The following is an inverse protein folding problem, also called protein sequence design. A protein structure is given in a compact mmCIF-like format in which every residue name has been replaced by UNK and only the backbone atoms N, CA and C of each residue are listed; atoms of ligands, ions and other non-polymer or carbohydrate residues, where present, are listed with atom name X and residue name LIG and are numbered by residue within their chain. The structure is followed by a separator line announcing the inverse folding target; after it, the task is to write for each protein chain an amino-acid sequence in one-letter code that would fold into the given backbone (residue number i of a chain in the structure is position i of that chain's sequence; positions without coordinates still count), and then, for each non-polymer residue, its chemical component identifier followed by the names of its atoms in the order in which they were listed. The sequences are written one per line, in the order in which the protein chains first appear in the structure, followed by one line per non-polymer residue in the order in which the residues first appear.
data_IF_418835115649
#
_entry.id   IF_418835115649
#
_cell.length_a   1.000
_cell.length_b   1.000
_cell.length_c   1.000
_cell.angle_alpha   90.00
_cell.angle_beta   90.00
_cell.angle_gamma   90.00
#
_symmetry.space_group_name_H-M   'P 1'
#
loop_
_entity.id
_entity.type
_entity.pdbx_description
1 polymer ?
#
# COMPACT_ATOMS: atom_id res chain seq x y z
N UNK A 1 32.79 20.49 4.80
CA UNK A 1 31.54 20.82 4.38
C UNK A 1 30.79 22.56 4.84
N UNK A 2 30.32 22.83 3.89
CA UNK A 2 30.43 24.16 4.20
C UNK A 2 29.30 24.84 4.80
N UNK A 3 29.59 25.76 6.12
CA UNK A 3 28.50 26.55 7.02
C UNK A 3 27.29 26.90 6.12
N UNK A 4 27.63 27.35 5.06
CA UNK A 4 26.36 28.38 4.10
C UNK A 4 25.33 27.48 3.47
N UNK A 5 26.27 26.12 2.94
CA UNK A 5 25.12 24.93 2.59
C UNK A 5 24.23 24.31 3.78
N UNK A 6 24.66 24.24 4.92
CA UNK A 6 24.00 23.45 6.19
C UNK A 6 22.44 24.25 5.88
N UNK A 7 22.89 26.30 6.22
CA UNK A 7 21.94 26.86 6.54
C UNK A 7 21.04 26.71 5.51
N UNK A 8 21.62 26.73 4.32
CA UNK A 8 20.17 27.47 3.17
C UNK A 8 19.27 25.81 3.11
N UNK A 9 19.94 24.94 3.68
CA UNK A 9 19.44 23.53 3.55
C UNK A 9 18.46 23.24 4.32
N UNK A 10 18.64 23.36 5.89
CA UNK A 10 18.22 24.18 7.29
C UNK A 10 16.79 24.88 6.82
N UNK A 11 16.81 26.19 6.25
CA UNK A 11 16.18 26.90 5.88
C UNK A 11 14.69 26.31 4.36
N UNK A 12 15.32 25.46 3.35
CA UNK A 12 14.30 24.76 2.35
C UNK A 12 13.67 23.70 3.67
N UNK A 13 14.18 23.08 4.38
CA UNK A 13 13.67 22.28 5.00
C UNK A 13 12.41 23.05 6.45
N UNK A 14 12.47 24.22 6.82
CA UNK A 14 11.79 24.65 7.27
C UNK A 14 10.52 25.27 6.43
N UNK A 15 10.92 25.56 5.27
CA UNK A 15 9.66 26.11 4.61
C UNK A 15 8.76 24.83 3.67
N UNK A 16 9.54 23.81 3.77
CA UNK A 16 9.00 22.82 3.10
C UNK A 16 7.93 21.94 4.57
N UNK A 17 8.18 22.35 5.48
CA UNK A 17 7.04 21.89 7.11
C UNK A 17 6.54 23.03 7.27
N UNK A 18 6.08 24.47 6.88
CA UNK A 18 5.18 24.83 6.64
C UNK A 18 3.26 24.99 6.17
N UNK A 19 3.30 23.79 5.59
CA UNK A 19 1.72 23.88 5.31
C UNK A 19 1.11 23.01 6.06
N UNK A 20 0.49 23.75 6.89
CA UNK A 20 -0.96 22.92 7.63
C UNK A 20 -2.06 23.44 7.05
N UNK A 21 -2.62 22.55 6.20
CA UNK A 21 -3.99 22.30 6.14
C UNK A 21 -4.90 20.50 6.34
N UNK A 22 -5.76 20.73 6.66
CA UNK A 22 -6.32 19.13 7.28
C UNK A 22 -7.79 19.43 6.17
N UNK A 23 -8.27 18.26 6.25
CA UNK A 23 -8.55 16.65 5.70
C UNK A 23 -9.24 15.61 4.70
N UNK A 24 -8.43 14.89 3.79
CA UNK A 24 -9.08 13.89 3.81
C UNK A 24 -8.67 13.17 2.84
N UNK A 25 -8.43 12.12 3.30
CA UNK A 25 -6.83 11.16 2.53
C UNK A 25 -7.86 9.52 1.98
N UNK A 26 -7.91 9.33 0.79
CA UNK A 26 -8.73 8.65 0.11
C UNK A 26 -7.74 7.48 -0.16
N UNK A 27 -7.89 6.06 -0.27
CA UNK A 27 -7.30 5.03 -0.06
C UNK A 27 -6.58 4.11 1.26
N UNK A 28 -6.68 3.16 1.47
CA UNK A 28 -6.34 2.66 2.57
C UNK A 28 -4.88 2.16 2.20
N UNK A 29 -4.00 2.84 3.66
CA UNK A 29 -2.49 3.06 3.74
C UNK A 29 -2.29 1.74 4.96
N UNK A 30 -1.80 1.06 4.43
CA UNK A 30 -1.16 -0.49 5.74
C UNK A 30 0.06 0.31 5.96
N UNK A 31 0.56 0.04 7.42
CA UNK A 31 1.42 0.18 7.72
C UNK A 31 2.95 -0.75 7.31
N UNK A 32 2.52 -1.95 6.84
CA UNK A 32 2.59 -3.34 6.67
C UNK A 32 2.89 -3.12 5.61
N UNK A 33 3.53 -2.20 4.55
CA UNK A 33 3.23 -1.82 3.06
C UNK A 33 4.67 -2.83 2.13
N UNK A 34 5.58 -3.33 2.93
CA UNK A 34 6.62 -4.01 2.50
C UNK A 34 5.75 -5.08 2.22
N UNK A 35 5.42 -5.94 2.77
CA UNK A 35 4.67 -7.12 3.05
C UNK A 35 3.63 -7.50 1.79
N UNK A 36 3.19 -6.53 0.76
CA UNK A 36 2.24 -6.34 0.06
C UNK A 36 2.54 -5.02 -1.03
N UNK A 37 4.15 -5.17 -1.79
CA UNK A 37 4.36 -4.16 -2.49
C UNK A 37 3.58 -4.23 -4.23
N UNK A 38 2.56 -5.63 -4.64
CA UNK A 38 1.91 -5.17 -5.51
C UNK A 38 0.40 -4.34 -5.47
N UNK A 39 0.17 -4.27 -4.37
CA UNK A 39 -1.16 -2.93 -3.52
C UNK A 39 -0.56 -1.88 -4.59
N UNK A 40 0.69 -1.25 -4.56
CA UNK A 40 1.16 0.21 -4.41
C UNK A 40 1.71 0.41 -5.96
N UNK A 41 2.65 -1.02 -6.52
CA UNK A 41 3.39 -0.50 -7.48
C UNK A 41 2.94 -2.30 -8.87
N UNK A 42 2.60 -2.02 -9.83
CA UNK A 42 2.24 -3.56 -10.73
C UNK A 42 4.05 -4.81 -11.20
N UNK A 43 5.23 -3.41 -11.07
CA UNK A 43 6.02 -3.86 -11.26
C UNK A 43 6.73 -5.37 -10.27
N UNK A 44 5.92 -5.63 -9.11
CA UNK A 44 6.07 -6.15 -8.27
C UNK A 44 5.59 -7.18 -8.61
N UNK A 45 4.78 -7.74 -9.75
CA UNK A 45 4.05 -8.65 -10.13
C UNK A 45 5.18 -9.66 -10.47
N UNK A 46 4.69 -11.49 -9.76
CA UNK A 46 6.39 -12.45 -9.82
C UNK A 46 7.86 -11.77 -9.01
N UNK A 47 7.40 -10.72 -7.99
CA UNK A 47 9.01 -10.50 -7.69
C UNK A 47 9.31 -12.05 -6.30
N UNK A 48 8.31 -12.51 -5.99
CA UNK A 48 8.74 -13.90 -5.37
C UNK A 48 8.61 -14.47 -6.36
N UNK A 49 10.03 -15.89 -5.52
CA UNK A 49 10.51 -16.85 -5.96
C UNK A 49 9.54 -18.49 -5.93
N UNK A 50 8.34 -18.08 -6.60
CA UNK A 50 7.32 -19.37 -7.48
C UNK A 50 5.82 -18.30 -7.32
N UNK A 51 4.75 -19.12 -7.20
CA UNK A 51 3.12 -18.77 -7.05
C UNK A 51 3.22 -17.74 -5.64
N UNK A 52 3.17 -17.19 -5.12
CA UNK A 52 2.95 -16.45 -4.00
C UNK A 52 1.66 -15.72 -3.66
N UNK A 53 0.65 -16.30 -2.90
CA UNK A 53 -0.29 -15.85 -2.43
C UNK A 53 -0.32 -14.85 -0.87
N UNK A 54 -0.59 -13.54 -0.96
CA UNK A 54 -0.68 -13.10 0.07
C UNK A 54 -2.56 -12.29 0.61
N UNK A 55 -2.75 -13.06 1.80
CA UNK A 55 -3.82 -12.25 2.11
C UNK A 55 -3.06 -11.15 3.53
N UNK A 56 -4.23 -10.13 3.40
CA UNK A 56 -4.34 -8.86 4.50
C UNK A 56 -5.56 -8.58 5.09
N UNK A 57 -5.96 -8.25 6.10
CA UNK A 57 -7.35 -8.13 6.59
C UNK A 57 -6.56 -6.56 7.72
N UNK A 58 -6.95 -5.35 7.51
CA UNK A 58 -6.96 -4.19 8.37
C UNK A 58 -7.80 -4.06 9.19
N UNK A 59 -7.98 -3.61 10.19
CA UNK A 59 -9.30 -3.20 10.99
C UNK A 59 -8.78 -1.53 11.98
N UNK A 60 -8.72 -0.49 10.99
CA UNK A 60 -8.10 0.70 11.23
C UNK A 60 -8.87 1.68 12.27
N UNK A 61 -8.45 2.29 13.61
CA UNK A 61 -8.98 3.20 14.31
C UNK A 61 -10.19 2.51 14.90
N UNK A 62 -10.13 1.01 15.73
CA UNK A 62 -10.82 0.43 16.62
C UNK A 62 -11.47 0.93 17.39
N UNK A 63 -13.03 1.30 17.63
CA UNK A 63 -13.80 1.94 18.71
C UNK A 63 -14.05 3.24 18.18
N UNK A 64 -13.73 3.66 16.72
CA UNK A 64 -14.77 4.10 15.95
C UNK A 64 -15.42 3.97 14.68
N UNK A 65 -16.65 4.71 15.38
CA UNK A 65 -18.04 3.98 14.28
C UNK A 65 -18.18 4.20 13.00
N UNK A 66 -17.85 2.94 11.90
CA UNK A 66 -17.54 3.42 10.49
C UNK A 66 -16.06 3.65 10.82
N UNK A 67 -15.28 3.17 11.24
CA UNK A 67 -13.72 2.69 10.88
C UNK A 67 -13.05 2.21 9.60
N UNK A 68 -12.54 2.24 9.16
CA UNK A 68 -11.97 1.35 7.97
C UNK A 68 -11.96 0.09 8.11
N UNK A 69 -12.33 -0.85 7.23
CA UNK A 69 -11.74 -1.93 7.35
C UNK A 69 -11.65 -2.16 5.97
N UNK A 70 -10.61 -3.05 5.72
CA UNK A 70 -9.60 -3.20 4.33
C UNK A 70 -9.20 -5.18 4.48
N UNK A 71 -9.62 -5.32 3.33
CA UNK A 71 -9.56 -6.75 2.93
C UNK A 71 -8.36 -6.59 1.73
N UNK A 72 -7.26 -7.74 1.53
CA UNK A 72 -6.35 -7.58 0.52
C UNK A 72 -6.05 -9.23 0.16
N UNK A 73 -6.52 -9.56 -1.30
CA UNK A 73 -5.67 -11.21 -1.42
C UNK A 73 -5.14 -11.09 -2.58
N UNK A 74 -4.04 -11.53 -2.64
CA UNK A 74 -3.22 -11.41 -4.43
C UNK A 74 -2.49 -12.53 -4.21
N UNK A 75 -2.47 -13.20 -5.63
CA UNK A 75 -1.91 -13.94 -6.06
C UNK A 75 -1.10 -13.44 -7.33
N UNK A 76 0.44 -13.81 -7.31
CA UNK A 76 1.65 -13.41 -8.35
C UNK A 76 2.42 -14.44 -8.31
N UNK A 77 3.19 -14.62 -9.81
CA UNK A 77 4.35 -15.62 -10.19
C UNK A 77 4.88 -14.98 -11.05
N UNK A 78 5.95 -15.81 -11.34
CA UNK A 78 6.86 -15.06 -12.23
C UNK A 78 7.26 -16.42 -13.79
N UNK A 79 6.64 -16.51 -14.49
CA UNK A 79 7.09 -16.99 -15.58
C UNK A 79 8.62 -17.07 -16.08
N UNK A 80 9.02 -18.32 -16.70
CA UNK A 80 10.10 -18.55 -17.20
C UNK A 80 10.60 -17.48 -18.01
N UNK A 81 9.75 -16.79 -18.94
CA UNK A 81 9.73 -15.75 -20.13
C UNK A 81 10.22 -14.58 -19.52
N UNK A 82 10.57 -14.06 -18.21
CA UNK A 82 10.82 -13.02 -17.74
C UNK A 82 9.38 -11.97 -17.33
N UNK A 83 8.51 -12.75 -17.31
CA UNK A 83 7.15 -11.97 -17.53
C UNK A 83 6.92 -12.60 -15.94
N UNK A 84 6.37 -11.19 -14.97
CA UNK A 84 5.41 -11.43 -14.15
C UNK A 84 3.98 -11.41 -13.90
N UNK A 85 3.21 -11.95 -13.38
CA UNK A 85 1.68 -11.59 -13.52
C UNK A 85 1.19 -12.11 -12.22
N UNK A 86 0.15 -11.00 -12.00
CA UNK A 86 -0.69 -11.44 -10.70
C UNK A 86 -2.25 -11.00 -10.95
N UNK A 87 -3.02 -11.34 -10.00
CA UNK A 87 -4.34 -10.96 -9.73
C UNK A 87 -4.87 -9.98 -8.22
N UNK A 88 -5.10 -9.34 -7.70
CA UNK A 88 -5.53 -8.89 -6.78
C UNK A 88 -6.82 -8.57 -6.65
N UNK A 89 -7.41 -8.88 -5.21
CA UNK A 89 -8.74 -8.57 -5.35
C UNK A 89 -9.10 -7.51 -3.94
N UNK A 90 -9.40 -6.21 -3.77
CA UNK A 90 -9.37 -5.45 -2.74
C UNK A 90 -11.00 -4.68 -2.65
N UNK A 91 -10.91 -5.17 -0.89
CA UNK A 91 -12.19 -4.58 -0.44
C UNK A 91 -12.24 -3.71 0.76
N UNK A 92 -12.98 -2.44 0.74
CA UNK A 92 -12.77 -1.60 1.70
C UNK A 92 -14.00 -1.06 2.20
N UNK A 93 -14.19 -0.85 3.33
CA UNK A 93 -15.35 -0.29 3.83
C UNK A 93 -15.26 0.68 5.19
N UNK A 94 -15.52 2.22 4.60
CA UNK A 94 -15.58 3.45 5.30
C UNK A 94 -16.58 4.00 5.33
N UNK A 95 -17.19 3.88 6.39
CA UNK A 95 -18.46 4.30 6.77
C UNK A 95 -19.44 3.94 6.25
N UNK A 96 -20.72 4.56 5.44
CA UNK A 96 -21.51 4.11 4.30
C UNK A 96 -20.72 4.00 3.07
N UNK A 97 -19.62 3.98 2.48
CA UNK A 97 -18.91 3.96 1.48
C UNK A 97 -18.49 1.80 1.56
N UNK A 98 -18.54 1.58 -0.01
CA UNK A 98 -17.80 0.50 0.07
C UNK A 98 -17.14 0.08 -1.45
N UNK A 99 -15.84 -0.16 -1.14
CA UNK A 99 -15.10 -0.18 -2.57
C UNK A 99 -14.51 -1.72 -3.19
N UNK A 100 -15.14 -2.36 -4.02
CA UNK A 100 -14.31 -2.96 -4.43
C UNK A 100 -13.65 -3.16 -5.73
N UNK A 101 -12.03 -3.47 -5.41
CA UNK A 101 -11.22 -3.58 -6.90
C UNK A 101 -11.39 -5.17 -7.33
N UNK A 102 -10.79 -5.55 -8.64
CA UNK A 102 -10.29 -6.15 -9.26
C UNK A 102 -9.06 -6.05 -10.45
N UNK A 103 -8.45 -6.41 -9.56
CA UNK A 103 -7.02 -5.76 -10.82
C UNK A 103 -6.30 -7.18 -10.96
N UNK A 104 -5.71 -7.08 -12.43
CA UNK A 104 -4.85 -8.11 -13.20
C UNK A 104 -3.23 -6.81 -13.29
N UNK A 105 -2.49 -7.67 -12.75
CA UNK A 105 -0.84 -6.93 -12.70
C UNK A 105 -0.11 -7.65 -13.76
N UNK A 106 0.60 -7.22 -14.53
CA UNK A 106 1.53 -7.58 -15.49
C UNK A 106 3.16 -6.72 -15.53
N UNK A 107 3.88 -7.88 -15.03
CA UNK A 107 5.49 -7.15 -14.84
C UNK A 107 6.46 -7.65 -15.95
N UNK A 108 7.00 -6.85 -16.29
CA UNK A 108 8.15 -7.20 -17.82
C UNK A 108 9.61 -7.09 -17.09
N UNK A 109 10.12 -8.29 -16.56
CA UNK A 109 11.83 -7.98 -16.33
C UNK A 109 12.63 -7.53 -17.23
N UNK A 110 13.73 -6.58 -17.36
CA UNK A 110 14.64 -6.19 -18.00
C UNK A 110 15.87 -6.84 -16.88
N UNK A 111 16.37 -7.54 -17.72
CA UNK A 111 18.20 -7.83 -17.06
C UNK A 111 19.08 -6.94 -17.65
N UNK A 112 19.71 -5.48 -16.83
CA UNK A 112 20.47 -4.45 -17.58
C UNK A 112 21.96 -5.03 -17.65
N UNK A 113 22.02 -5.92 -16.29
CA UNK A 113 23.25 -6.89 -16.62
C UNK A 113 23.47 -7.60 -14.81
N UNK A 114 24.43 -8.17 -14.95
CA UNK A 114 24.49 -9.43 -13.31
C UNK A 114 23.90 -8.33 -12.25
N UNK A 115 23.86 -7.73 -11.92
CA UNK A 115 23.25 -6.94 -10.63
C UNK A 115 22.18 -6.27 -10.71
N UNK A 116 21.90 -5.20 -12.08
CA UNK A 116 21.12 -4.15 -11.91
C UNK A 116 19.85 -5.29 -12.86
N UNK A 117 18.95 -5.19 -12.43
CA UNK A 117 17.51 -5.19 -13.04
C UNK A 117 16.41 -4.45 -13.12
N UNK A 118 15.83 -3.56 -14.19
CA UNK A 118 14.39 -2.84 -14.31
C UNK A 118 13.35 -3.88 -14.39
N UNK A 119 12.38 -3.46 -13.92
CA UNK A 119 10.91 -3.96 -14.33
C UNK A 119 9.84 -2.90 -14.21
N UNK A 120 9.64 -3.11 -15.53
CA UNK A 120 8.26 -2.55 -16.10
C UNK A 120 7.22 -2.65 -15.58
N UNK A 121 5.68 -2.76 -15.19
CA UNK A 121 4.46 -2.99 -14.61
C UNK A 121 3.37 -2.23 -15.00
N UNK A 122 2.33 -2.90 -15.55
CA UNK A 122 1.18 -2.01 -15.41
C UNK A 122 -0.23 -2.85 -14.80
N UNK A 123 -0.89 -2.20 -14.83
CA UNK A 123 -1.98 -2.74 -14.06
C UNK A 123 -3.54 -2.38 -14.59
N UNK A 124 -4.67 -3.07 -14.80
CA UNK A 124 -5.91 -3.15 -15.53
C UNK A 124 -6.41 -3.62 -14.71
N UNK A 125 -7.63 -3.21 -14.42
CA UNK A 125 -9.17 -3.89 -13.46
C UNK A 125 -10.35 -2.94 -13.73
N UNK A 126 -11.05 -3.48 -12.60
CA UNK A 126 -12.19 -2.65 -12.44
C UNK A 126 -12.49 -1.94 -10.87
N UNK A 127 -13.19 -1.34 -10.94
CA UNK A 127 -13.69 -0.67 -9.47
C UNK A 127 -15.07 -0.59 -9.43
N UNK A 128 -15.58 -1.23 -8.36
CA UNK A 128 -16.71 -1.07 -8.05
C UNK A 128 -17.11 -0.11 -6.63
N UNK A 129 -17.59 0.95 -6.82
CA UNK A 129 -18.07 2.37 -5.87
C UNK A 129 -19.46 1.94 -5.22
N UNK A 130 -19.56 1.93 -4.14
CA UNK A 130 -20.83 1.91 -3.87
C UNK A 130 -20.95 2.54 -2.57
N UNK A 131 -22.11 3.55 -2.69
CA UNK A 131 -22.48 4.35 -1.39
C UNK A 131 -23.75 4.21 -0.70
N UNK A 132 -23.91 3.68 0.41
CA UNK A 132 -25.27 3.28 0.64
C UNK A 132 -25.65 4.78 1.65
N UNK A 133 -26.79 5.48 1.39
CA UNK A 133 -26.98 6.52 2.01
C UNK A 133 -27.86 6.35 3.18
N UNK A 134 -28.72 5.30 3.50
CA UNK A 134 -29.31 4.76 4.99
C UNK A 134 -28.22 4.77 6.18
N UNK A 135 -27.30 4.60 5.65
CA UNK A 135 -26.18 4.53 6.69
C UNK A 135 -25.37 5.89 7.17
N UNK A 136 -25.77 6.94 6.33
CA UNK A 136 -25.70 8.59 6.84
C UNK A 136 -26.70 9.16 7.56
N UNK A 137 -26.15 9.50 8.98
CA UNK A 137 -26.87 10.05 9.80
C UNK A 137 -27.32 11.51 9.21
N UNK A 138 -28.95 11.67 8.91
CA UNK A 138 -29.27 12.80 8.65
C UNK A 138 -29.62 13.84 9.87
N UNK A 139 -28.71 15.37 9.80
CA UNK A 139 -28.52 15.86 10.38
C UNK A 139 -29.80 16.94 11.21
N UNK A 140 -30.28 17.04 9.33
CA UNK A 140 -31.50 18.14 9.28
C UNK A 140 -32.72 17.16 9.49
N UNK A 141 -33.39 16.88 10.16
CA UNK A 141 -35.40 16.39 10.04
C UNK A 141 -36.11 17.19 9.43
N UNK A 142 -36.24 16.89 8.13
CA UNK A 142 -36.67 17.85 7.21
C UNK A 142 -36.12 17.81 5.60
N UNK A 143 -35.06 16.97 5.60
CA UNK A 143 -34.78 17.57 3.91
C UNK A 143 -35.40 16.02 3.50
N UNK A 144 -36.58 16.23 2.20
CA UNK A 144 -36.54 15.40 1.37
C UNK A 144 -35.46 14.48 0.82
N UNK A 145 -34.95 13.76 1.35
CA UNK A 145 -33.77 12.75 0.25
C UNK A 145 -34.80 12.36 -0.79
N UNK A 146 -35.03 12.83 -1.82
CA UNK A 146 -35.95 12.10 -2.97
C UNK A 146 -35.56 10.55 -2.70
N UNK A 147 -36.16 9.44 -3.24
CA UNK A 147 -35.99 8.22 -3.54
C UNK A 147 -34.79 7.33 -3.64
N UNK A 148 -34.30 7.38 -1.86
CA UNK A 148 -32.76 6.61 -1.39
C UNK A 148 -32.94 5.37 -2.74
N UNK A 149 -31.87 5.43 -4.02
CA UNK A 149 -31.58 3.91 -4.71
C UNK A 149 -29.96 3.89 -3.82
N UNK A 150 -29.17 3.17 -3.92
CA UNK A 150 -28.12 2.85 -3.67
C UNK A 150 -27.39 2.72 -4.57
N UNK A 151 -25.96 4.08 -4.59
CA UNK A 151 -25.46 4.42 -6.47
C UNK A 151 -24.49 3.98 -6.46
N UNK A 152 -24.66 2.15 -6.97
CA UNK A 152 -23.81 1.85 -7.31
C UNK A 152 -22.94 2.39 -8.73
N UNK A 153 -21.80 2.47 -8.88
CA UNK A 153 -21.01 3.14 -10.01
C UNK A 153 -19.54 1.99 -10.21
N UNK A 154 -19.46 1.59 -11.15
CA UNK A 154 -18.27 0.85 -11.97
C UNK A 154 -17.23 1.86 -12.68
N UNK A 155 -16.17 1.81 -12.59
CA UNK A 155 -14.94 2.82 -13.12
C UNK A 155 -13.98 1.49 -13.65
N UNK A 156 -13.27 1.76 -14.68
CA UNK A 156 -11.98 1.05 -14.96
C UNK A 156 -10.78 1.61 -14.23
N UNK A 157 -9.77 0.47 -13.85
CA UNK A 157 -8.78 1.41 -13.50
C UNK A 157 -7.44 1.12 -14.49
N UNK A 158 -6.60 1.75 -14.67
CA UNK A 158 -5.42 1.84 -15.49
C UNK A 158 -4.21 1.95 -14.47
N UNK A 159 -3.41 1.23 -14.29
CA UNK A 159 -2.29 1.74 -13.72
C UNK A 159 -0.84 1.58 -14.45
N UNK A 160 0.23 2.38 -13.85
CA UNK A 160 1.87 2.03 -14.36
C UNK A 160 2.82 1.80 -13.24
N UNK A 161 3.71 1.17 -13.13
CA UNK A 161 5.07 1.35 -12.47
C UNK A 161 6.29 0.76 -12.62
N UNK A 162 7.09 1.67 -12.40
CA UNK A 162 8.30 0.61 -12.74
C UNK A 162 9.24 0.69 -11.17
N UNK A 163 10.19 -0.18 -11.02
CA UNK A 163 10.91 -0.72 -10.28
C UNK A 163 12.29 -0.97 -10.66
N UNK A 164 13.19 -0.77 -10.17
CA UNK A 164 14.68 -0.58 -10.24
C UNK A 164 15.16 -1.13 -9.23
N UNK A 165 15.77 -2.44 -9.50
CA UNK A 165 16.39 -3.26 -8.04
C UNK A 165 18.03 -3.53 -8.55
N UNK A 166 18.58 -3.78 -7.68
CA UNK A 166 19.53 -4.86 -7.37
C UNK A 166 19.46 -6.24 -6.17
N UNK A 167 20.81 -6.77 -5.69
CA UNK A 167 20.79 -7.46 -4.73
C UNK A 167 20.67 -7.28 -3.19
N UNK A 168 20.74 -5.49 -3.37
CA UNK A 168 20.97 -5.15 -2.11
C UNK A 168 19.80 -3.93 -1.85
N UNK A 169 19.27 -3.34 -2.79
CA UNK A 169 18.23 -2.25 -2.62
C UNK A 169 17.29 -2.84 -3.84
N UNK A 170 16.36 -1.65 -3.93
CA UNK A 170 15.21 -1.55 -4.47
C UNK A 170 14.56 0.18 -4.77
N UNK A 171 14.50 0.88 -5.46
CA UNK A 171 13.60 1.89 -6.16
C UNK A 171 12.68 1.78 -6.96
N UNK A 172 11.66 2.09 -6.26
CA UNK A 172 10.13 2.55 -7.50
C UNK A 172 9.65 3.56 -7.81
N UNK A 173 8.75 4.14 -8.62
CA UNK A 173 7.88 4.77 -8.83
C UNK A 173 6.60 4.15 -9.52
N UNK A 174 5.08 4.15 -9.33
CA UNK A 174 4.03 4.01 -9.81
C UNK A 174 3.06 4.54 -9.14
N UNK A 175 1.52 4.72 -10.08
CA UNK A 175 0.69 5.19 -9.94
C UNK A 175 -0.07 3.79 -10.24
N UNK A 176 -1.01 3.28 -9.24
CA UNK A 176 -2.17 1.92 -9.36
C UNK A 176 -3.09 2.68 -9.83
N UNK A 177 -3.92 4.19 -9.81
CA UNK A 177 -4.69 4.33 -10.96
C UNK A 177 -4.42 5.46 -11.55
N UNK A 178 -3.79 5.80 -12.61
CA UNK A 178 -3.80 6.82 -13.59
C UNK A 178 -5.31 7.80 -14.17
N UNK A 179 -6.32 6.48 -14.10
CA UNK A 179 -7.72 7.21 -14.23
C UNK A 179 -7.96 8.02 -13.31
N UNK A 180 -8.50 9.54 -13.37
CA UNK A 180 -9.73 10.01 -12.54
C UNK A 180 -10.78 9.74 -13.10
N UNK A 181 -11.78 9.28 -11.66
CA UNK A 181 -13.31 9.04 -11.94
C UNK A 181 -13.99 9.74 -10.87
N UNK A 182 -14.75 10.53 -11.45
CA UNK A 182 -15.68 11.49 -11.00
C UNK A 182 -17.10 10.60 -10.31
N UNK A 183 -17.32 10.27 -9.66
CA UNK A 183 -18.75 9.91 -8.85
C UNK A 183 -19.73 11.11 -8.98
N UNK A 184 -20.85 11.01 -9.70
CA UNK A 184 -21.61 12.19 -9.01
C UNK A 184 -23.24 11.19 -9.40
N UNK A 185 -23.86 11.50 -8.40
CA UNK A 185 -25.50 11.35 -8.32
C UNK A 185 -26.41 11.56 -9.84
N UNK A 186 -27.49 11.08 -10.10
CA UNK A 186 -28.22 11.02 -11.13
C UNK A 186 -28.64 13.00 -11.07
N UNK A 187 -28.72 13.74 -10.59
CA UNK A 187 -28.68 15.18 -10.34
C UNK A 187 -27.45 16.32 -10.73
N UNK A 188 -26.40 15.58 -11.20
CA UNK A 188 -25.12 15.60 -11.71
C UNK A 188 -24.28 16.36 -10.16
N UNK A 189 -24.55 16.16 -9.02
CA UNK A 189 -23.60 16.73 -8.40
C UNK A 189 -22.48 15.67 -7.82
N UNK A 190 -21.47 15.71 -7.77
CA UNK A 190 -19.84 15.03 -7.56
C UNK A 190 -20.38 14.57 -6.23
N UNK A 191 -20.14 13.51 -5.95
CA UNK A 191 -20.07 12.54 -4.61
C UNK A 191 -18.72 12.73 -4.38
N UNK A 192 -17.53 11.99 -5.13
CA UNK A 192 -16.33 11.45 -5.12
C UNK A 192 -15.45 11.17 -6.19
N UNK A 193 -14.36 11.84 -5.89
CA UNK A 193 -13.04 11.87 -6.96
C UNK A 193 -12.05 10.93 -6.45
N UNK A 194 -12.38 9.82 -7.43
CA UNK A 194 -10.64 9.07 -7.01
C UNK A 194 -9.70 9.83 -8.07
N UNK A 195 -8.46 10.43 -6.89
CA UNK A 195 -8.07 11.09 -7.38
C UNK A 195 -6.56 9.95 -7.96
N UNK A 196 -5.72 10.38 -9.08
CA UNK A 196 -4.35 9.69 -8.73
C UNK A 196 -3.72 9.64 -7.53
N UNK A 197 -2.92 8.64 -7.47
CA UNK A 197 -2.17 8.65 -6.65
C UNK A 197 -0.49 7.93 -7.36
N UNK A 198 0.55 8.77 -6.78
CA UNK A 198 1.70 8.58 -6.99
C UNK A 198 2.81 8.08 -6.06
N UNK A 199 3.19 7.03 -6.30
CA UNK A 199 3.86 6.41 -5.38
C UNK A 199 5.20 6.19 -5.73
N UNK A 200 6.36 6.71 -4.50
CA UNK A 200 7.89 6.50 -4.93
C UNK A 200 8.40 5.53 -3.68
N UNK A 201 9.04 4.34 -4.14
CA UNK A 201 9.33 3.31 -2.39
C UNK A 201 10.66 3.35 -2.82
N UNK A 202 11.53 3.22 -1.54
CA UNK A 202 12.79 2.96 -1.52
C UNK A 202 13.18 1.67 -0.38
N UNK A 203 13.88 0.96 -0.74
CA UNK A 203 14.41 0.08 0.74
C UNK A 203 16.29 -0.27 0.22
N UNK A 204 16.43 -0.57 1.05
CA UNK A 204 18.10 -1.03 1.01
C UNK A 204 18.11 -2.85 2.50
N UNK A 205 18.76 -3.56 1.45
CA UNK A 205 19.11 -4.59 2.28
C UNK A 205 20.31 -4.66 3.35
N UNK A 206 20.64 -4.34 4.38
CA UNK A 206 21.62 -4.61 5.58
C UNK A 206 21.66 -6.33 5.81
N UNK A 207 22.64 -7.08 5.44
CA UNK A 207 23.00 -8.55 5.62
C UNK A 207 23.77 -8.11 7.16
N UNK A 208 23.22 -8.19 8.44
CA UNK A 208 24.39 -8.22 9.71
C UNK A 208 25.26 -9.20 9.68
N UNK A 209 24.96 -10.32 9.46
CA UNK A 209 25.14 -11.58 9.45
C UNK A 209 24.35 -12.38 8.20
N UNK A 210 24.96 -13.64 8.25
CA UNK A 210 24.13 -14.83 7.06
C UNK A 210 22.70 -15.18 7.79
N UNK A 211 22.52 -14.76 8.56
CA UNK A 211 20.90 -15.32 9.40
C UNK A 211 20.48 -13.85 9.85
N UNK A 212 20.96 -12.77 9.46
CA UNK A 212 20.36 -11.80 10.10
C UNK A 212 20.00 -10.40 9.11
N UNK A 213 19.36 -10.07 8.69
CA UNK A 213 18.57 -8.92 7.59
C UNK A 213 17.83 -8.21 8.33
N UNK A 214 18.50 -6.52 8.10
CA UNK A 214 17.35 -5.63 8.42
C UNK A 214 17.82 -4.75 7.09
N UNK A 215 16.26 -4.41 6.83
CA UNK A 215 15.91 -3.84 5.44
C UNK A 215 15.05 -2.63 6.27
N UNK A 216 15.79 -0.99 6.16
CA UNK A 216 14.85 -0.10 6.09
C UNK A 216 13.93 0.55 5.06
N UNK A 217 12.98 0.67 5.09
CA UNK A 217 12.47 1.14 3.91
C UNK A 217 11.43 2.43 3.87
N UNK A 218 10.89 2.71 2.70
CA UNK A 218 10.35 4.17 2.84
C UNK A 218 9.36 4.14 1.27
N UNK A 219 8.14 4.40 2.22
CA UNK A 219 6.82 4.42 0.83
C UNK A 219 6.40 6.38 0.79
N UNK A 220 6.46 6.79 0.25
CA UNK A 220 6.45 8.02 0.07
C UNK A 220 4.95 8.22 -1.14
N UNK A 221 3.91 9.18 -0.96
CA UNK A 221 2.90 8.96 -1.51
C UNK A 221 2.18 10.42 -1.76
N UNK A 222 2.12 10.35 -3.32
CA UNK A 222 1.73 12.15 -3.44
C UNK A 222 0.49 11.92 -3.95
N UNK A 223 -0.45 12.89 -3.90
CA UNK A 223 -1.66 13.20 -4.19
C UNK A 223 -2.00 14.51 -4.42
N UNK A 224 -2.60 14.90 -5.72
CA UNK A 224 -2.90 16.14 -5.87
C UNK A 224 -4.12 17.00 -4.51
N UNK A 225 -3.48 18.10 -4.02
CA UNK A 225 -4.11 18.55 -3.30
C UNK A 225 -4.69 17.80 -2.00
N UNK A 226 -3.77 17.21 -1.45
CA UNK A 226 -3.33 16.43 -0.45
C UNK A 226 -1.61 16.78 0.26
N UNK A 227 -1.67 16.53 1.50
CA UNK A 227 -0.35 16.65 2.13
C UNK A 227 0.77 15.35 2.00
N UNK A 228 1.91 15.71 1.29
CA UNK A 228 2.74 14.60 0.88
C UNK A 228 2.60 13.60 2.48
N UNK A 229 2.34 11.84 2.04
CA UNK A 229 2.32 10.91 3.24
C UNK A 229 3.47 10.56 3.01
N UNK A 230 4.33 9.79 3.96
CA UNK A 230 5.69 9.22 4.41
C UNK A 230 5.66 7.96 5.21
N UNK A 231 5.15 6.89 4.78
CA UNK A 231 6.02 5.71 5.39
C UNK A 231 6.98 5.19 5.50
N UNK A 232 7.89 5.17 6.91
CA UNK A 232 9.09 4.61 7.32
C UNK A 232 8.60 2.94 7.80
N UNK A 233 9.82 2.31 7.75
CA UNK A 233 9.88 0.92 8.39
C UNK A 233 11.40 0.62 8.50
N UNK A 234 11.70 -0.36 9.69
CA UNK A 234 12.90 -0.88 9.79
C UNK A 234 12.31 -2.36 10.14
N UNK A 235 12.47 -2.93 8.64
CA UNK A 235 11.96 -4.36 8.82
C UNK A 235 14.08 -5.21 9.53
N UNK A 236 13.12 -6.36 10.24
CA UNK A 236 14.73 -7.16 10.60
C UNK A 236 13.74 -8.77 10.51
N UNK A 237 15.13 -9.44 10.28
CA UNK A 237 14.55 -10.81 9.91
C UNK A 237 15.71 -11.82 9.77
N UNK A 238 15.24 -12.85 10.85
CA UNK A 238 16.25 -14.16 11.20
C UNK A 238 15.70 -15.27 10.86
N UNK A 239 17.16 -15.75 10.08
CA UNK A 239 16.59 -17.44 9.35
C UNK A 239 15.60 -16.64 8.27
N UNK A 240 15.13 -16.03 7.62
CA UNK A 240 13.54 -15.82 6.74
C UNK A 240 12.65 -16.08 7.90
N UNK A 241 12.67 -16.36 8.89
CA UNK A 241 11.73 -17.52 9.62
C UNK A 241 10.60 -16.57 10.36
N UNK A 242 11.71 -15.73 11.29
CA UNK A 242 10.92 -14.67 12.27
C UNK A 242 11.09 -13.28 11.65
N UNK A 243 10.23 -12.35 11.62
CA UNK A 243 9.71 -10.94 11.31
C UNK A 243 9.90 -9.94 12.15
N UNK A 244 9.94 -9.18 12.14
CA UNK A 244 9.80 -7.99 13.21
C UNK A 244 9.68 -6.91 12.09
N UNK A 245 8.76 -5.80 11.95
CA UNK A 245 9.08 -4.28 11.95
C UNK A 245 8.62 -3.41 12.98
N UNK A 246 9.22 -2.16 12.85
CA UNK A 246 8.64 -1.04 13.25
C UNK A 246 8.62 0.07 12.29
N UNK A 247 7.49 0.46 12.29
CA UNK A 247 6.74 1.14 11.23
C UNK A 247 6.20 2.65 11.63
N UNK A 248 6.36 3.48 10.64
CA UNK A 248 6.30 5.00 10.93
C UNK A 248 5.34 5.62 9.93
N UNK A 249 4.45 6.02 10.52
CA UNK A 249 3.83 7.09 9.31
C UNK A 249 3.69 8.20 9.72
N UNK A 250 4.41 9.13 9.03
CA UNK A 250 4.62 10.41 9.51
C UNK A 250 3.26 11.31 9.75
N UNK A 251 3.18 11.88 11.24
CA UNK A 251 2.06 12.58 11.70
C UNK A 251 0.94 11.86 11.21
N UNK A 252 0.38 10.49 11.58
CA UNK A 252 -0.26 10.06 11.59
C UNK A 252 0.02 8.29 12.72
N UNK A 253 0.56 7.57 12.31
CA UNK A 253 0.70 6.18 13.28
C UNK A 253 2.38 5.88 13.66
N UNK A 254 2.36 5.23 14.44
CA UNK A 254 3.81 4.31 14.90
C UNK A 254 3.12 2.92 15.42
N UNK A 255 4.12 2.05 14.64
CA UNK A 255 3.62 0.74 14.97
C UNK A 255 4.56 -0.82 15.22
N UNK A 256 4.03 -1.91 15.40
CA UNK A 256 5.09 -2.75 15.50
C UNK A 256 4.51 -4.05 14.62
N UNK A 257 5.32 -4.84 14.18
CA UNK A 257 5.05 -5.93 13.00
C UNK A 257 5.61 -7.13 13.79
N UNK A 258 5.43 -8.13 13.94
CA UNK A 258 5.47 -9.52 14.44
C UNK A 258 5.11 -10.58 13.29
N UNK A 259 6.05 -11.17 12.96
CA UNK A 259 5.63 -12.56 12.16
C UNK A 259 6.41 -14.08 11.84
N UNK A 260 5.92 -14.83 11.56
CA UNK A 260 6.78 -15.90 11.63
C UNK A 260 6.19 -16.92 10.01
N UNK A 261 6.85 -17.66 10.33
CA UNK A 261 7.09 -18.52 8.92
C UNK A 261 6.76 -19.97 9.56
N UNK A 262 5.40 -20.50 9.83
CA UNK A 262 4.76 -21.51 10.72
C UNK A 262 5.21 -22.72 9.57
N UNK A 263 5.08 -23.12 8.80
CA UNK A 263 5.71 -24.17 7.85
C UNK A 263 6.69 -23.02 6.74
N UNK A 264 6.85 -24.34 6.20
CA UNK A 264 8.33 -23.84 4.92
C UNK A 264 7.47 -22.93 3.88
N UNK A 265 6.28 -23.30 3.66
CA UNK A 265 5.19 -22.32 2.54
C UNK A 265 4.35 -21.14 3.23
N UNK A 266 4.08 -21.27 4.41
CA UNK A 266 3.23 -20.35 5.18
C UNK A 266 3.91 -19.12 6.27
N UNK A 267 3.68 -18.05 5.49
CA UNK A 267 4.26 -17.11 6.70
C UNK A 267 2.83 -16.73 7.62
N UNK A 268 2.52 -16.08 8.81
CA UNK A 268 1.79 -15.20 9.37
C UNK A 268 2.33 -14.21 9.93
N UNK A 269 1.23 -13.14 10.33
CA UNK A 269 1.95 -12.10 11.04
C UNK A 269 0.65 -11.19 11.38
N UNK A 270 1.09 -9.97 12.28
CA UNK A 270 0.15 -9.26 12.95
C UNK A 270 0.96 -8.18 13.11
N UNK A 271 0.16 -7.17 12.83
CA UNK A 271 0.87 -5.71 12.88
C UNK A 271 -0.62 -4.74 14.23
N UNK A 272 0.21 -4.33 14.96
CA UNK A 272 -0.47 -3.25 15.63
C UNK A 272 0.25 -1.89 15.75
N UNK A 273 -0.63 -0.69 15.07
CA UNK A 273 -0.06 0.35 15.04
C UNK A 273 -1.16 1.42 15.97
N UNK A 274 -0.69 2.58 16.75
CA UNK A 274 -1.01 3.03 17.32
C UNK A 274 -0.69 4.84 16.83
N UNK A 275 -2.28 5.65 16.63
CA UNK A 275 -2.24 6.81 16.33
C UNK A 275 -1.21 7.81 17.28
N UNK A 276 -0.50 8.78 16.27
CA UNK A 276 0.57 9.61 17.09
C UNK A 276 0.32 11.21 17.14
N UNK A 277 -1.08 11.46 16.37
CA UNK A 277 -2.05 12.58 16.85
C UNK A 277 -2.38 12.74 18.16
N UNK A 278 -3.18 13.46 18.25
CA UNK A 278 -4.39 13.64 19.13
C UNK A 278 -5.79 12.86 18.78
N UNK A 279 -5.60 12.04 17.49
CA UNK A 279 -6.97 11.05 17.67
C UNK A 279 -6.41 9.74 18.42
N UNK A 280 -5.37 9.52 18.76
CA UNK A 280 -4.98 8.62 19.63
C UNK A 280 -6.02 8.17 21.12
N UNK A 281 -6.18 9.28 21.18
CA UNK A 281 -7.19 9.29 22.25
C UNK A 281 -8.85 8.88 22.24
N UNK A 282 -9.35 8.82 21.31
CA UNK A 282 -10.52 8.59 20.67
C UNK A 282 -10.66 6.90 19.42
N UNK A 283 -9.56 6.15 19.52
CA UNK A 283 -8.89 5.24 18.62
C UNK A 283 -8.46 4.11 19.82
N UNK A 284 -8.46 3.07 19.72
CA UNK A 284 -7.97 1.59 20.30
C UNK A 284 -6.63 1.03 19.34
N UNK A 285 -6.17 1.99 18.45
CA UNK A 285 -5.28 1.66 17.20
C UNK A 285 -5.91 1.14 16.21
N UNK A 286 -4.76 0.38 15.25
CA UNK A 286 -4.99 -0.23 14.07
C UNK A 286 -4.29 -1.38 13.98
N UNK A 287 -5.51 -2.30 13.60
CA UNK A 287 -4.77 -4.28 13.88
C UNK A 287 -4.94 -4.45 12.55
N UNK A 288 -3.67 -5.10 11.76
CA UNK A 288 -3.52 -6.01 10.85
C UNK A 288 -3.03 -7.42 10.66
N UNK A 289 -3.82 -8.21 10.01
CA UNK A 289 -3.45 -9.65 10.17
C UNK A 289 -2.85 -9.91 8.72
N UNK A 290 -1.78 -10.40 8.51
CA UNK A 290 -0.77 -10.74 7.57
C UNK A 290 -1.20 -12.21 7.14
N UNK A 291 -1.36 -12.98 6.18
CA UNK A 291 -0.98 -14.36 5.59
C UNK A 291 0.01 -14.37 4.40
N UNK A 292 1.06 -15.37 4.22
CA UNK A 292 1.58 -15.11 2.60
C UNK A 292 1.79 -16.65 2.71
N UNK A 293 1.54 -17.45 1.38
CA UNK A 293 1.85 -18.29 1.07
C UNK A 293 2.43 -18.32 -0.47
N UNK A 294 4.05 -19.25 -0.30
CA UNK A 294 4.77 -19.41 -1.29
C UNK A 294 4.83 -20.69 -1.75
N UNK A 295 4.56 -20.94 -2.70
CA UNK A 295 4.41 -22.57 -3.25
C UNK A 295 6.17 -21.83 -4.12
N UNK A 296 7.16 -22.69 -3.85
CA UNK A 296 8.10 -22.55 -4.43
C UNK A 296 8.26 -23.39 -5.91
N UNK A 297 8.95 -22.24 -6.85
CA UNK A 297 8.87 -23.26 -8.57
C UNK A 297 10.13 -23.67 -8.59
N UNK A 298 10.76 -24.86 -8.42
CA UNK A 298 12.00 -25.62 -8.73
C UNK A 298 12.90 -24.96 -9.97
N UNK A 299 12.03 -24.67 -10.67
CA UNK A 299 12.83 -24.55 -12.11
C UNK A 299 12.82 -22.99 -12.47
N UNK A 300 12.37 -22.23 -11.68
CA UNK A 300 12.30 -20.78 -11.68
C UNK A 300 13.45 -19.97 -11.59
N UNK A 301 14.76 -19.65 -12.40
CA UNK A 301 15.72 -18.42 -11.68
C UNK A 301 15.43 -18.28 -10.47
N UNK A 302 15.86 -18.30 -9.09
CA UNK A 302 15.60 -17.87 -7.76
C UNK A 302 15.93 -16.47 -8.00
N UNK A 303 14.72 -15.65 -8.19
CA UNK A 303 14.89 -14.27 -7.91
C UNK A 303 15.50 -14.19 -6.66
N UNK A 304 16.68 -12.89 -6.39
CA UNK A 304 17.12 -12.64 -5.64
C UNK A 304 16.13 -11.29 -5.00
N UNK A 305 15.37 -11.27 -5.30
CA UNK A 305 14.02 -10.43 -4.70
C UNK A 305 13.59 -10.94 -3.39
N UNK A 306 14.65 -10.88 -2.52
CA UNK A 306 13.99 -10.96 -0.94
C UNK A 306 14.16 -9.84 -1.02
N UNK A 307 13.27 -8.92 -1.03
CA UNK A 307 12.94 -7.68 -0.31
C UNK A 307 11.93 -7.44 1.05
N UNK A 308 11.60 -8.48 1.55
CA UNK A 308 10.28 -8.55 2.44
C UNK A 308 10.99 -10.26 3.13
#
# INVERSE_FOLDING_TARGET
MDRTLTKTLFFFIIVIFSIHNIRAQNDAKLSIFNYNPLFYNPAFAGSADGLNIVGMYSSQWVGFDGAPKTQYLSADTKSLQKIGYGLSLYHDVIGAKREYNLEGNFAYYIKLNRKYKLVLGVKSGINSYNVNRNNLDIYEPGEEISNFNQENKTSPIFGAGANFYSDKFFIGISSPNLLQSTYSNSSGTTLSNRKNYYYTNFGYQFELRRDITLTPALLARVTPGAPISILTSLNYSYLNKYLASVNFDYNASAGIFLGIQLIDDLKVGYAYDISTTKFSNYNNGSHTFFLSYTLLNENAEKCTCHLY
#
